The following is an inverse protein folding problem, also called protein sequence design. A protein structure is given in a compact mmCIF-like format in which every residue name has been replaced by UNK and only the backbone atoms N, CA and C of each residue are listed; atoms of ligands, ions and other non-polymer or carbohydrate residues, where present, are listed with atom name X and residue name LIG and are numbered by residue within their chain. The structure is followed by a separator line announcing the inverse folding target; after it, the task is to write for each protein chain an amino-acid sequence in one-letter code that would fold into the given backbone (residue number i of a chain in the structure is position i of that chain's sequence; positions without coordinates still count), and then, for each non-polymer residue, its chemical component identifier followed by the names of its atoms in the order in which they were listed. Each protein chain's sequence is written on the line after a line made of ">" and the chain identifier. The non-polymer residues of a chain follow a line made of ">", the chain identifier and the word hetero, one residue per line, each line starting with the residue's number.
data_IF_165480882866
#
_entry.id   IF_165480882866
#
_cell.length_a   1.000
_cell.length_b   1.000
_cell.length_c   1.000
_cell.angle_alpha   90.00
_cell.angle_beta   90.00
_cell.angle_gamma   90.00
#
_symmetry.space_group_name_H-M   'P 1'
#
loop_
_entity.id
_entity.type
_entity.pdbx_description
1 polymer ?
#
# COMPACT_ATOMS: atom_id res chain seq x y z
N UNK A 1 -8.58 5.01 -4.35
CA UNK A 1 -8.96 5.81 -3.69
C UNK A 1 -9.36 6.90 -4.62
N UNK A 2 -10.21 7.80 -4.95
CA UNK A 2 -10.79 9.16 -5.64
C UNK A 2 -10.92 9.90 -4.72
N UNK A 3 -9.97 11.20 -5.55
CA UNK A 3 -10.16 12.85 -5.38
C UNK A 3 -11.46 13.45 -6.30
N UNK A 4 -11.59 14.28 -5.73
CA UNK A 4 -12.41 15.05 -6.15
C UNK A 4 -12.39 15.99 -7.54
N UNK A 5 -10.62 15.66 -7.79
CA UNK A 5 -10.69 15.89 -9.10
C UNK A 5 -10.53 15.05 -10.04
N UNK A 6 -11.13 14.20 -9.93
CA UNK A 6 -10.93 12.61 -10.65
C UNK A 6 -9.69 11.47 -10.73
N UNK A 7 -8.69 12.26 -9.70
CA UNK A 7 -7.73 11.56 -9.45
C UNK A 7 -7.66 9.77 -9.03
N UNK A 8 -7.38 8.93 -9.55
CA UNK A 8 -7.41 7.04 -8.99
C UNK A 8 -6.50 6.99 -8.03
N UNK A 9 -5.96 7.13 -7.36
CA UNK A 9 -4.98 6.80 -6.61
C UNK A 9 -5.20 5.42 -5.73
N UNK A 10 -4.46 4.31 -6.24
CA UNK A 10 -4.11 2.83 -5.42
C UNK A 10 -2.91 3.17 -4.54
N UNK A 11 -3.03 3.31 -3.38
CA UNK A 11 -1.98 3.45 -2.64
C UNK A 11 -2.28 3.19 -1.19
N UNK A 12 -1.03 2.61 -0.63
CA UNK A 12 -1.34 1.99 0.81
C UNK A 12 -1.21 3.18 1.86
N UNK A 13 -2.34 3.15 2.84
CA UNK A 13 -2.49 4.32 4.00
C UNK A 13 -1.46 4.16 4.63
N UNK A 14 -0.42 5.17 5.23
CA UNK A 14 0.65 5.04 6.15
C UNK A 14 0.11 5.69 7.08
N UNK A 15 -0.97 7.29 7.61
CA UNK A 15 -1.28 7.95 8.21
C UNK A 15 -2.41 8.33 8.25
N UNK A 16 -2.92 8.58 9.33
CA UNK A 16 -4.41 9.20 8.94
C UNK A 16 -4.65 10.25 10.46
N UNK A 17 -5.42 11.57 10.15
CA UNK A 17 -5.32 12.84 10.60
C UNK A 17 -7.19 12.39 10.18
N UNK A 18 -7.67 13.61 10.72
CA UNK A 18 -9.22 13.81 10.90
C UNK A 18 -8.87 14.95 9.69
N UNK A 19 -8.08 15.50 9.31
CA UNK A 19 -7.99 16.65 8.56
C UNK A 19 -6.86 16.53 6.99
N UNK A 20 -6.02 14.92 7.30
CA UNK A 20 -5.12 14.36 6.08
C UNK A 20 -5.20 13.12 6.58
N UNK A 21 -4.73 12.73 4.75
CA UNK A 21 -4.42 11.41 5.29
C UNK A 21 -2.87 11.12 4.30
N UNK A 22 -1.92 10.24 4.69
CA UNK A 22 -1.05 10.31 3.90
C UNK A 22 -1.04 8.88 3.38
N UNK A 23 -0.50 9.19 2.27
CA UNK A 23 -0.56 7.50 1.11
C UNK A 23 0.88 7.09 0.63
N UNK A 24 1.10 6.26 0.65
CA UNK A 24 2.04 5.28 0.09
C UNK A 24 1.74 5.13 -1.64
N UNK A 25 1.79 5.81 -2.66
CA UNK A 25 1.51 5.10 -3.61
C UNK A 25 2.57 4.49 -4.88
N UNK A 26 3.48 4.02 -4.21
CA UNK A 26 5.07 3.25 -4.68
C UNK A 26 6.38 3.37 -3.82
N UNK A 27 6.79 2.45 -4.36
CA UNK A 27 7.94 2.46 -3.09
C UNK A 27 8.94 4.28 -2.80
N UNK A 28 9.06 5.05 -3.60
CA UNK A 28 9.30 6.16 -3.50
C UNK A 28 8.69 6.99 -3.54
N UNK A 29 7.21 7.20 -3.25
CA UNK A 29 6.38 8.49 -3.45
C UNK A 29 5.43 7.94 -2.72
N UNK A 30 5.22 8.71 -1.63
CA UNK A 30 4.12 9.55 -0.62
C UNK A 30 3.76 10.51 -0.63
N UNK A 31 2.32 10.79 -0.60
CA UNK A 31 0.84 11.95 -1.28
C UNK A 31 0.68 12.23 -0.02
N UNK A 32 0.54 13.58 0.68
CA UNK A 32 -0.81 13.50 1.97
C UNK A 32 -1.62 14.40 0.88
N UNK A 33 -3.21 13.75 0.88
CA UNK A 33 -4.42 13.80 0.32
C UNK A 33 -5.07 15.03 1.67
N UNK A 34 -5.39 15.58 1.53
CA UNK A 34 -6.61 16.15 2.37
C UNK A 34 -8.11 15.57 2.31
N UNK A 35 -8.74 15.80 3.73
CA UNK A 35 -9.98 14.92 3.71
C UNK A 35 -11.07 15.29 2.93
N UNK A 36 -10.92 16.75 2.95
CA UNK A 36 -12.08 17.41 2.09
C UNK A 36 -11.83 16.74 0.41
N UNK A 37 -10.82 16.49 0.08
CA UNK A 37 -10.38 16.34 -1.48
C UNK A 37 -10.87 14.91 -1.85
N UNK A 38 -11.23 14.11 -1.03
CA UNK A 38 -11.12 12.71 -1.11
C UNK A 38 -12.57 12.74 -1.38
N UNK A 39 -13.11 11.98 -2.40
CA UNK A 39 -14.79 11.47 -2.89
C UNK A 39 -14.98 10.41 -2.52
N UNK A 40 -14.03 9.12 -3.20
CA UNK A 40 -14.29 7.76 -2.27
C UNK A 40 -13.21 7.36 -2.06
N UNK A 41 -13.36 6.53 -0.85
CA UNK A 41 -12.16 6.05 0.32
C UNK A 41 -13.05 4.59 -0.12
N UNK A 42 -12.61 3.25 -0.95
CA UNK A 42 -12.78 2.26 -1.04
C UNK A 42 -11.30 1.04 -1.17
N UNK A 43 -11.91 0.17 0.37
CA UNK A 43 -10.71 -0.88 0.38
C UNK A 43 -10.93 -1.61 -1.33
N UNK A 44 -8.80 -1.97 -1.58
CA UNK A 44 -8.49 -2.67 -2.88
C UNK A 44 -8.47 -4.22 -2.17
N UNK A 45 -9.19 -4.93 -3.06
CA UNK A 45 -8.80 -6.45 -2.79
C UNK A 45 -7.54 -7.02 -3.53
N UNK A 46 -7.04 -6.02 -4.34
CA UNK A 46 -5.54 -6.30 -4.85
C UNK A 46 -4.47 -5.99 -3.86
N UNK A 47 -3.64 -7.44 -3.73
CA UNK A 47 -2.90 -7.31 -2.76
C UNK A 47 -1.41 -6.54 -3.47
N UNK A 48 -0.79 -5.74 -2.39
CA UNK A 48 0.61 -4.92 -2.85
C UNK A 48 1.71 -5.43 -2.86
N UNK A 49 1.43 -7.68 -2.69
CA UNK A 49 2.50 -8.01 -3.04
C UNK A 49 2.82 -8.41 -4.41
N UNK A 50 4.65 -7.83 -4.72
CA UNK A 50 4.90 -7.52 -5.57
C UNK A 50 4.68 -9.26 -6.19
N UNK A 51 4.31 -8.69 -7.65
CA UNK A 51 3.59 -10.02 -9.09
C UNK A 51 5.19 -10.63 -9.27
N UNK A 52 4.76 -12.28 -8.84
CA UNK A 52 5.78 -13.09 -9.12
C UNK A 52 6.80 -13.26 -8.35
N UNK A 53 6.92 -12.40 -7.02
CA UNK A 53 7.77 -12.95 -6.01
C UNK A 53 7.62 -13.99 -5.41
N UNK A 54 6.42 -14.96 -5.39
CA UNK A 54 5.93 -16.29 -4.85
C UNK A 54 5.99 -17.39 -6.02
N UNK A 55 6.02 -16.59 -7.11
CA UNK A 55 6.54 -17.34 -8.74
C UNK A 55 7.78 -17.82 -8.63
N UNK A 56 9.06 -16.71 -8.20
CA UNK A 56 9.93 -16.97 -8.48
C UNK A 56 10.88 -17.24 -7.19
N UNK A 57 10.31 -17.97 -6.52
CA UNK A 57 10.72 -18.38 -4.86
C UNK A 57 10.51 -20.12 -4.65
N UNK A 58 11.14 -21.18 -4.45
CA UNK A 58 10.54 -22.12 -3.87
C UNK A 58 10.05 -22.07 -2.11
N UNK A 59 8.45 -22.75 -2.06
CA UNK A 59 8.32 -22.98 -0.89
C UNK A 59 9.45 -22.99 0.22
N UNK A 60 10.56 -23.15 0.54
CA UNK A 60 11.30 -23.36 1.19
C UNK A 60 12.14 -21.78 1.72
N UNK A 61 12.28 -21.23 0.41
CA UNK A 61 12.96 -19.82 0.19
C UNK A 61 12.19 -19.09 0.95
N UNK A 62 10.90 -19.14 0.66
CA UNK A 62 9.63 -17.97 0.57
C UNK A 62 9.54 -18.06 2.37
N UNK A 63 9.70 -19.51 3.09
CA UNK A 63 9.28 -19.83 4.57
C UNK A 63 10.71 -19.02 5.25
N UNK A 64 11.65 -19.64 4.64
CA UNK A 64 13.05 -18.85 5.31
C UNK A 64 12.80 -17.26 5.24
N UNK A 65 12.72 -16.29 3.98
CA UNK A 65 12.37 -15.07 4.10
C UNK A 65 11.11 -14.27 4.59
N UNK A 66 9.96 -15.33 5.30
CA UNK A 66 8.94 -14.84 6.34
C UNK A 66 9.53 -14.98 7.44
N UNK A 67 10.39 -15.92 7.97
CA UNK A 67 11.27 -15.82 9.19
C UNK A 67 11.99 -15.06 9.44
N UNK A 68 12.79 -15.17 8.44
CA UNK A 68 14.05 -13.49 8.32
C UNK A 68 13.41 -12.33 8.72
N UNK A 69 12.23 -11.72 8.08
CA UNK A 69 11.51 -10.73 8.24
C UNK A 69 11.01 -10.69 9.63
N UNK A 70 10.09 -11.42 10.04
CA UNK A 70 9.56 -12.04 11.39
C UNK A 70 10.73 -11.58 12.35
N UNK A 71 11.94 -12.10 12.42
CA UNK A 71 13.16 -11.74 13.16
C UNK A 71 13.82 -10.43 13.20
N UNK A 72 13.62 -9.92 12.62
CA UNK A 72 14.23 -8.38 11.82
C UNK A 72 13.17 -7.06 12.88
N UNK A 73 12.23 -7.53 13.82
CA UNK A 73 11.24 -6.55 14.23
C UNK A 73 12.11 -5.93 15.42
#
# INVERSE_FOLDING_TARGET
>A
MLTVDGDIHNAMIKHRTPETIEVQVNAERSVVIATDEMEILQSSDVSVMPAGLVEQMTIPEFSDLMAFLQSAK
#
